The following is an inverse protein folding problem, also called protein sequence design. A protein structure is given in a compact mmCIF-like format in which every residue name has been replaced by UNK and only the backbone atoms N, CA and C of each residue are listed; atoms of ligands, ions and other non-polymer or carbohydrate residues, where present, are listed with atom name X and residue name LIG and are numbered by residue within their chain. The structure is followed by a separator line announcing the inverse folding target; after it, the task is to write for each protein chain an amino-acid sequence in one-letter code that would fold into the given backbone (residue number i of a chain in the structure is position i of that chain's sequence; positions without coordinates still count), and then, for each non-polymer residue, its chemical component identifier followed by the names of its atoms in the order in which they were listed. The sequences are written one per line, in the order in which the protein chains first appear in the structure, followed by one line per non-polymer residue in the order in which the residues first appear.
data_IF_601032126126
#
_entry.id   IF_601032126126
#
_cell.length_a   1.000
_cell.length_b   1.000
_cell.length_c   1.000
_cell.angle_alpha   90.00
_cell.angle_beta   90.00
_cell.angle_gamma   90.00
#
_symmetry.space_group_name_H-M   'P 1'
#
loop_
_entity.id
_entity.type
_entity.pdbx_description
1 polymer ?
#
# COMPACT_ATOMS: atom_id res chain seq x y z
N UNK A 1 12.79 7.69 13.83
CA UNK A 1 12.85 8.78 13.66
C UNK A 1 11.25 9.62 12.77
N UNK A 2 11.32 8.88 11.75
CA UNK A 2 10.19 9.03 10.90
C UNK A 2 8.88 8.82 11.20
N UNK A 3 8.53 7.75 12.46
CA UNK A 3 7.34 7.09 12.48
C UNK A 3 7.07 7.90 14.38
N UNK A 4 8.05 8.64 14.89
CA UNK A 4 7.35 9.34 16.26
C UNK A 4 7.60 10.65 15.85
N UNK A 5 8.30 11.39 14.86
CA UNK A 5 8.29 12.51 14.15
C UNK A 5 8.41 12.54 12.95
N UNK A 6 7.00 12.38 12.70
CA UNK A 6 7.03 12.59 11.93
C UNK A 6 5.88 14.01 11.00
N UNK A 7 6.60 14.72 9.70
CA UNK A 7 6.62 16.15 9.36
C UNK A 7 6.97 16.78 10.26
N UNK A 8 8.37 16.40 11.05
CA UNK A 8 8.99 17.67 11.70
C UNK A 8 10.51 17.99 10.47
N UNK A 9 10.91 18.91 10.40
CA UNK A 9 12.06 18.91 9.66
C UNK A 9 13.31 18.15 9.67
N UNK A 10 13.62 17.83 10.99
CA UNK A 10 14.78 16.62 11.12
C UNK A 10 14.66 15.34 10.64
N UNK A 11 12.84 14.86 10.69
CA UNK A 11 12.63 13.68 9.72
C UNK A 11 12.66 14.13 8.29
N UNK A 12 12.36 15.02 7.59
CA UNK A 12 12.48 15.27 6.41
C UNK A 12 14.11 15.28 5.93
N UNK A 13 14.41 15.97 6.32
CA UNK A 13 15.74 16.14 6.67
C UNK A 13 16.74 14.94 6.51
N UNK A 14 16.47 13.96 7.49
CA UNK A 14 16.99 12.38 7.48
C UNK A 14 16.55 11.93 6.16
N UNK A 15 15.18 11.66 6.08
CA UNK A 15 14.96 11.10 5.25
C UNK A 15 15.08 11.56 4.02
N UNK A 16 15.54 13.27 3.31
CA UNK A 16 16.16 13.07 1.99
C UNK A 16 17.52 12.84 2.37
N UNK A 17 18.34 13.43 3.23
CA UNK A 17 19.85 12.52 3.63
C UNK A 17 20.29 11.08 3.31
N UNK A 18 19.28 10.17 3.38
CA UNK A 18 19.62 9.21 3.27
C UNK A 18 18.87 8.95 1.62
N UNK A 19 18.65 9.13 1.14
CA UNK A 19 17.53 8.97 -0.18
C UNK A 19 18.75 9.82 -1.03
N UNK A 20 19.07 10.91 -0.99
CA UNK A 20 20.15 11.46 -1.79
C UNK A 20 21.69 10.04 -1.43
N UNK A 21 22.14 10.13 -0.55
CA UNK A 21 23.28 9.04 -0.10
C UNK A 21 23.24 7.72 -0.78
N UNK A 22 21.90 6.88 -0.74
CA UNK A 22 22.04 5.38 -1.35
C UNK A 22 20.91 5.67 -2.77
N UNK A 23 20.57 6.79 -3.45
CA UNK A 23 19.76 6.40 -4.48
C UNK A 23 20.62 5.54 -5.79
N UNK A 24 21.58 5.04 -5.61
CA UNK A 24 22.39 4.32 -6.45
C UNK A 24 21.74 2.51 -6.15
N UNK A 25 21.45 2.06 -5.09
CA UNK A 25 21.23 0.74 -4.07
C UNK A 25 19.96 1.38 -4.21
N UNK A 26 19.41 -0.08 -5.13
CA UNK A 26 17.69 -0.33 -4.84
C UNK A 26 17.31 -1.08 -4.14
N UNK A 27 17.93 -1.68 -3.20
CA UNK A 27 18.01 -2.58 -2.00
C UNK A 27 17.86 -1.66 -0.72
N UNK A 28 18.71 -0.72 -0.70
CA UNK A 28 18.81 0.29 0.29
C UNK A 28 17.42 1.17 -0.12
N UNK A 29 16.99 1.53 -1.04
CA UNK A 29 15.68 2.45 -1.17
C UNK A 29 14.58 1.93 -1.45
N UNK A 30 14.58 0.34 -1.00
CA UNK A 30 13.40 -0.56 -1.07
C UNK A 30 13.19 -0.10 0.87
N UNK A 31 13.91 -0.46 1.29
CA UNK A 31 13.74 0.56 2.86
C UNK A 31 13.80 1.50 3.22
N UNK A 32 14.02 2.72 2.64
CA UNK A 32 13.44 3.83 2.38
C UNK A 32 11.79 4.42 2.19
N UNK A 33 11.57 3.32 1.16
CA UNK A 33 10.31 3.63 0.81
C UNK A 33 9.51 2.52 2.09
N UNK A 34 9.85 1.81 2.23
CA UNK A 34 9.16 0.73 3.98
C UNK A 34 8.96 1.48 4.97
N UNK A 35 9.87 2.31 4.92
CA UNK A 35 9.73 3.91 6.73
C UNK A 35 8.90 4.57 6.01
N UNK A 36 9.01 4.78 5.25
CA UNK A 36 7.77 6.34 4.54
C UNK A 36 6.41 5.40 5.18
N UNK A 37 6.31 4.38 4.28
CA UNK A 37 4.39 3.69 4.22
C UNK A 37 4.69 3.17 5.35
N UNK A 38 5.22 3.27 6.15
CA UNK A 38 4.79 2.66 7.48
C UNK A 38 4.64 3.79 8.30
N UNK A 39 5.05 5.27 8.70
CA UNK A 39 4.66 6.38 8.80
C UNK A 39 3.14 6.18 9.43
N UNK A 40 2.66 6.16 10.81
CA UNK A 40 1.30 5.84 11.37
C UNK A 40 0.55 7.65 11.06
N UNK A 41 -0.88 7.35 10.73
CA UNK A 41 -1.54 8.97 10.41
C UNK A 41 -2.41 8.98 9.33
N UNK A 42 -2.97 9.80 9.52
CA UNK A 42 -4.52 10.33 8.34
C UNK A 42 -3.50 10.65 7.06
N UNK A 43 -1.84 11.46 7.12
CA UNK A 43 -1.43 11.40 5.60
C UNK A 43 -0.95 10.84 5.04
N UNK A 44 -1.18 9.43 5.57
CA UNK A 44 -0.70 7.96 5.29
C UNK A 44 -0.60 8.10 3.32
N UNK A 45 -1.98 8.21 3.52
CA UNK A 45 -2.38 7.98 1.91
C UNK A 45 -2.01 8.86 0.65
N UNK A 46 -2.34 9.96 1.14
CA UNK A 46 -1.31 11.43 0.81
C UNK A 46 0.60 11.30 0.71
N UNK A 47 0.96 11.01 1.20
CA UNK A 47 2.34 10.39 1.47
C UNK A 47 2.79 9.05 0.53
N UNK A 48 1.72 7.88 0.73
CA UNK A 48 1.98 7.39 -0.18
C UNK A 48 1.72 7.39 -1.72
N UNK A 49 0.78 8.28 -1.97
CA UNK A 49 0.53 8.74 -3.25
C UNK A 49 2.13 9.37 -3.73
N UNK A 50 2.50 9.86 -3.10
CA UNK A 50 2.96 11.06 -3.26
C UNK A 50 4.82 10.68 -3.92
N UNK A 51 4.76 9.50 -2.96
CA UNK A 51 5.94 8.22 -3.24
C UNK A 51 5.68 7.60 -4.63
N UNK A 52 4.38 7.66 -4.96
CA UNK A 52 4.56 6.54 -6.02
C UNK A 52 4.91 7.45 -7.55
N UNK A 53 5.10 8.83 -6.89
CA UNK A 53 5.54 9.37 -8.26
C UNK A 53 6.56 9.90 -8.22
N UNK A 54 7.28 9.50 -7.10
CA UNK A 54 9.24 9.36 -6.63
C UNK A 54 9.73 8.94 -8.18
N UNK A 55 10.80 9.68 -8.50
CA UNK A 55 11.78 9.38 -10.08
C UNK A 55 12.35 7.47 -9.83
N UNK A 56 12.29 7.08 -8.27
CA UNK A 56 12.95 5.90 -7.33
C UNK A 56 12.18 4.85 -7.29
N UNK A 57 10.99 5.10 -8.00
CA UNK A 57 9.39 4.09 -7.96
C UNK A 57 8.98 3.96 -8.82
N UNK A 58 8.73 2.80 -9.52
CA UNK A 58 7.95 2.22 -10.74
C UNK A 58 7.15 0.74 -10.20
N UNK A 59 5.74 1.24 -10.46
CA UNK A 59 4.57 0.05 -10.48
C UNK A 59 5.10 -1.20 -10.77
N UNK A 60 5.63 -0.98 -12.33
CA UNK A 60 6.44 -2.60 -12.84
C UNK A 60 7.34 -2.98 -11.87
N UNK A 61 7.75 -2.39 -11.01
CA UNK A 61 9.32 -3.08 -10.22
C UNK A 61 8.26 -3.69 -9.06
N UNK A 62 8.31 -5.19 -8.99
CA UNK A 62 7.36 -5.87 -7.99
C UNK A 62 8.58 -5.64 -6.55
N UNK A 63 9.27 -5.22 -6.24
CA UNK A 63 9.88 -5.09 -5.12
C UNK A 63 9.04 -3.41 -4.58
N UNK A 64 9.67 -2.49 -5.64
CA UNK A 64 8.99 -1.18 -5.73
C UNK A 64 7.40 -1.57 -4.79
N UNK A 65 6.77 -1.93 -5.64
CA UNK A 65 5.27 -2.35 -5.18
C UNK A 65 5.46 -2.79 -3.34
N UNK A 66 6.39 -3.89 -3.61
CA UNK A 66 6.13 -4.21 -2.06
C UNK A 66 6.37 -3.61 -1.11
N UNK A 67 7.53 -3.09 -1.46
CA UNK A 67 8.38 -1.75 -0.64
C UNK A 67 7.51 -0.80 0.11
N UNK A 68 6.72 -0.02 -0.95
CA UNK A 68 5.64 0.72 -0.33
C UNK A 68 4.22 0.69 0.05
N UNK A 69 3.51 -0.06 -1.58
CA UNK A 69 1.99 -0.82 -1.37
C UNK A 69 1.97 -1.34 -0.25
N UNK A 70 2.94 -2.83 -0.63
CA UNK A 70 2.76 -3.66 0.43
C UNK A 70 3.07 -3.42 2.10
N UNK A 71 4.01 -2.42 1.99
CA UNK A 71 4.29 -2.31 3.76
C UNK A 71 2.75 -1.57 4.26
N UNK A 72 2.60 -0.27 3.20
CA UNK A 72 1.40 0.48 3.73
C UNK A 72 0.38 -0.70 4.05
N UNK A 73 0.00 -1.34 3.18
CA UNK A 73 -1.43 -2.83 3.22
C UNK A 73 -1.39 -3.30 5.13
N UNK A 74 -0.10 -3.95 5.06
CA UNK A 74 0.24 -4.73 5.94
C UNK A 74 1.03 -4.12 7.23
N UNK A 75 1.91 -3.00 7.58
CA UNK A 75 2.26 -2.47 8.39
C UNK A 75 2.08 -1.21 8.92
N UNK A 76 1.24 -0.76 8.30
CA UNK A 76 0.55 0.53 8.53
C UNK A 76 -0.73 0.43 8.94
N UNK A 77 -1.37 -0.13 10.11
CA UNK A 77 -2.76 -0.45 10.75
C UNK A 77 -3.45 1.23 10.30
N UNK A 78 -2.87 1.93 11.01
CA UNK A 78 -3.77 3.47 11.07
C UNK A 78 -3.99 3.97 10.17
N UNK A 79 -2.95 3.72 8.84
CA UNK A 79 -2.87 4.61 7.75
C UNK A 79 -3.97 3.79 6.57
N UNK A 80 -3.69 2.42 6.48
CA UNK A 80 -4.42 1.48 6.16
C UNK A 80 -6.14 1.63 6.30
N UNK A 81 -6.23 1.19 7.83
CA UNK A 81 -7.93 1.05 8.03
C UNK A 81 -8.35 2.65 8.33
N UNK A 82 -7.90 3.63 8.02
CA UNK A 82 -8.54 5.09 7.72
C UNK A 82 -10.73 5.15 8.10
N UNK A 83 -10.98 5.39 8.73
CA UNK A 83 -12.67 5.10 9.35
C UNK A 83 -13.23 6.20 7.76
N UNK A 84 -12.73 6.58 7.22
CA UNK A 84 -13.29 7.16 5.84
C UNK A 84 -12.98 6.40 4.78
N UNK A 85 -12.46 5.25 5.31
CA UNK A 85 -11.91 4.43 3.74
C UNK A 85 -10.73 4.89 2.72
N UNK A 86 -10.68 5.80 3.02
CA UNK A 86 -9.71 6.12 2.12
C UNK A 86 -8.37 5.51 1.27
N UNK A 87 -7.86 4.03 2.50
CA UNK A 87 -6.55 3.47 2.29
C UNK A 87 -7.49 2.08 1.60
N UNK A 88 -8.06 1.64 2.07
CA UNK A 88 -9.18 0.81 1.28
C UNK A 88 -9.48 1.58 -0.52
N UNK A 89 -9.83 2.17 -0.34
CA UNK A 89 -10.04 2.86 -2.06
C UNK A 89 -9.05 3.16 -3.00
N UNK A 90 -7.93 3.84 -1.91
CA UNK A 90 -6.49 3.61 -2.78
C UNK A 90 -5.66 2.78 -2.98
N UNK A 91 -6.09 1.63 -1.90
CA UNK A 91 -5.63 0.15 -2.06
C UNK A 91 -6.10 -0.40 -3.36
N UNK A 92 -7.52 -0.51 -3.74
CA UNK A 92 -8.53 -1.43 -4.74
C UNK A 92 -7.63 -0.82 -5.62
N UNK A 93 -7.46 0.42 -5.88
CA UNK A 93 -7.04 1.21 -7.15
C UNK A 93 -5.87 0.67 -7.97
N UNK A 94 -5.01 0.52 -6.57
CA UNK A 94 -3.64 0.36 -7.19
C UNK A 94 -3.06 -0.93 -7.21
N UNK A 95 -3.90 -1.97 -6.59
CA UNK A 95 -4.02 -3.38 -7.02
C UNK A 95 -4.68 -4.02 -8.57
N UNK A 96 -5.64 -3.45 -8.78
CA UNK A 96 -6.44 -3.33 -10.14
C UNK A 96 -5.17 -2.51 -10.72
N UNK A 97 -4.07 -1.68 -10.77
CA UNK A 97 -3.99 -1.09 -11.50
C UNK A 97 -2.25 -2.37 -11.84
N UNK A 98 -1.83 -2.58 -10.94
CA UNK A 98 -0.76 -3.83 -10.29
C UNK A 98 -1.30 -5.38 -11.45
N UNK A 99 -2.42 -5.42 -11.25
CA UNK A 99 -3.43 -6.58 -12.04
C UNK A 99 -2.89 -6.75 -13.17
N UNK A 100 -3.21 -5.67 -14.02
CA UNK A 100 -2.90 -5.74 -15.76
C UNK A 100 -1.45 -5.61 -15.92
N UNK A 101 -0.50 -6.05 -15.12
CA UNK A 101 1.22 -6.09 -15.35
C UNK A 101 1.51 -6.69 -14.14
N UNK A 102 1.02 -7.47 -13.68
CA UNK A 102 1.63 -8.38 -12.81
C UNK A 102 0.17 -8.75 -11.76
N UNK A 103 0.21 -10.27 -12.38
CA UNK A 103 -1.28 -10.70 -11.51
C UNK A 103 -1.27 -11.29 -9.82
N UNK A 104 0.61 -11.97 -10.14
CA UNK A 104 0.63 -12.22 -8.54
C UNK A 104 1.16 -11.65 -7.97
N UNK A 105 1.68 -10.29 -8.08
CA UNK A 105 1.78 -9.42 -7.16
C UNK A 105 0.44 -8.62 -7.02
N UNK A 106 -0.64 -8.32 -7.53
CA UNK A 106 -1.93 -8.16 -7.11
C UNK A 106 -2.88 -9.39 -6.37
N UNK A 107 -2.44 -10.05 -6.39
CA UNK A 107 -2.98 -11.57 -5.66
C UNK A 107 -1.89 -11.80 -4.73
N UNK A 108 -0.96 -10.90 -4.37
CA UNK A 108 -0.09 -10.95 -3.17
C UNK A 108 -0.60 -9.86 -1.86
N UNK A 109 -0.80 -9.19 -2.98
CA UNK A 109 -1.20 -7.25 -1.89
C UNK A 109 -2.56 -8.10 -1.36
N UNK A 110 -3.50 -8.43 -2.30
CA UNK A 110 -4.79 -8.79 -1.80
C UNK A 110 -5.32 -9.09 -0.82
N UNK A 111 -4.11 -10.05 -0.22
CA UNK A 111 -4.27 -11.03 1.18
C UNK A 111 -4.39 -10.02 2.17
N UNK A 112 -3.84 -8.84 2.15
CA UNK A 112 -4.07 -7.74 3.20
C UNK A 112 -5.19 -7.02 3.99
N UNK A 113 -6.16 -7.66 2.75
CA UNK A 113 -7.87 -7.73 2.95
C UNK A 113 -8.06 -8.89 3.84
N UNK A 114 -7.32 -10.15 3.93
CA UNK A 114 -8.23 -11.22 4.39
C UNK A 114 -8.59 -10.72 5.77
N UNK A 115 -7.93 -10.03 6.70
CA UNK A 115 -8.62 -9.69 7.99
C UNK A 115 -10.05 -8.97 8.03
N UNK A 116 -9.96 -8.57 7.01
CA UNK A 116 -11.72 -7.70 6.99
C UNK A 116 -12.60 -7.93 8.07
N UNK A 117 -13.28 -8.77 8.09
CA UNK A 117 -13.92 -9.55 8.86
C UNK A 117 -14.00 -9.48 10.75
N UNK A 118 -12.24 -8.73 10.90
CA UNK A 118 -12.40 -9.06 12.33
C UNK A 118 -12.33 -7.83 12.87
N UNK A 119 -12.61 -6.15 11.65
CA UNK A 119 -12.73 -4.78 12.01
C UNK A 119 -14.41 -4.95 12.43
N UNK A 120 -13.94 -3.57 13.00
CA UNK A 120 -15.62 -2.95 13.60
C UNK A 120 -15.96 -2.67 12.07
N UNK A 121 -17.84 -2.33 12.70
CA UNK A 121 -18.50 -2.60 11.46
C UNK A 121 -18.45 -1.35 10.28
N UNK A 122 -17.91 -0.01 10.77
CA UNK A 122 -17.56 0.76 9.12
C UNK A 122 -16.12 0.27 8.60
N UNK A 123 -14.83 0.02 9.24
CA UNK A 123 -14.29 -0.46 8.47
C UNK A 123 -14.31 -1.20 8.11
N UNK A 124 -14.88 -2.42 8.46
CA UNK A 124 -15.26 -3.89 8.01
C UNK A 124 -16.27 -3.75 6.36
N UNK A 125 -17.39 -2.91 6.87
CA UNK A 125 -18.18 -2.06 5.82
C UNK A 125 -16.90 -2.13 4.37
N UNK A 126 -16.24 -0.59 4.61
CA UNK A 126 -15.42 0.24 4.20
C UNK A 126 -14.37 -1.02 3.41
N UNK A 127 -14.03 -1.75 3.60
CA UNK A 127 -12.86 -2.88 3.26
C UNK A 127 -13.62 -4.03 2.30
N UNK A 128 -14.63 -4.38 2.67
CA UNK A 128 -15.66 -5.15 2.23
C UNK A 128 -16.46 -4.62 0.87
N UNK A 129 -15.90 -3.14 0.92
CA UNK A 129 -16.56 -2.06 -0.57
C UNK A 129 -15.55 -2.29 -1.82
N UNK A 130 -14.41 -2.31 -0.82
CA UNK A 130 -12.73 -2.12 -1.46
C UNK A 130 -12.19 -3.90 -2.15
N UNK A 131 -13.28 -5.13 -0.99
CA UNK A 131 -12.84 -6.27 -1.90
C UNK A 131 -13.79 -6.44 -3.13
N UNK A 132 -15.30 -6.25 -2.78
CA UNK A 132 -15.97 -6.00 -4.22
C UNK A 132 -15.76 -5.18 -5.28
N UNK A 133 -14.80 -3.88 -4.95
CA UNK A 133 -14.58 -3.46 -5.95
C UNK A 133 -13.56 -4.32 -7.37
N UNK A 134 -12.61 -4.89 -6.27
CA UNK A 134 -11.63 -5.84 -6.86
C UNK A 134 -12.06 -6.63 -7.90
N UNK A 135 -13.28 -7.52 -6.57
CA UNK A 135 -14.12 -8.80 -7.59
C UNK A 135 -14.67 -8.31 -8.29
N UNK A 136 -15.19 -7.30 -8.91
CA UNK A 136 -16.51 -6.51 -9.93
C UNK A 136 -15.49 -6.20 -10.97
N UNK A 137 -14.11 -6.14 -11.37
CA UNK A 137 -13.71 -5.97 -12.30
C UNK A 137 -13.51 -6.25 -13.47
N UNK A 138 -13.60 -6.08 -14.51
CA UNK A 138 -13.29 -6.42 -15.75
C UNK A 138 -11.97 -7.42 -16.14
N UNK A 139 -11.63 -8.84 -16.81
CA UNK A 139 -10.54 -9.11 -16.86
C UNK A 139 -9.82 -9.10 -16.07
N UNK A 140 -10.13 -9.76 -14.43
CA UNK A 140 -9.62 -10.02 -13.63
C UNK A 140 -8.68 -11.59 -13.99
N UNK A 141 -7.58 -11.48 -13.92
CA UNK A 141 -6.97 -12.98 -14.06
C UNK A 141 -7.59 -14.10 -13.06
N UNK A 142 -7.09 -15.74 -13.09
CA UNK A 142 -6.87 -16.23 -12.14
C UNK A 142 -6.97 -16.30 -10.55
N UNK A 143 -5.50 -16.01 -10.82
CA UNK A 143 -4.73 -15.51 -9.17
C UNK A 143 -5.34 -14.47 -8.25
N UNK A 144 -5.40 -13.66 -8.86
CA UNK A 144 -6.37 -12.53 -8.08
C UNK A 144 -8.22 -12.62 -7.84
N UNK A 145 -8.52 -13.21 -9.05
CA UNK A 145 -10.13 -13.95 -8.45
C UNK A 145 -10.14 -15.25 -7.60
N UNK A 146 -9.56 -15.86 -7.66
CA UNK A 146 -9.43 -16.68 -5.94
C UNK A 146 -8.98 -16.11 -4.91
N UNK A 147 -8.22 -15.43 -5.23
CA UNK A 147 -8.21 -14.47 -3.44
C UNK A 147 -9.36 -13.75 -3.76
N UNK A 148 -9.52 -13.03 -3.68
CA UNK A 148 -10.91 -11.70 -3.76
C UNK A 148 -12.02 -12.98 -3.37
N UNK A 149 -12.60 -13.84 -4.12
CA UNK A 149 -13.71 -15.11 -3.73
C UNK A 149 -13.12 -15.17 -2.45
N UNK A 150 -12.38 -15.90 -2.41
CA UNK A 150 -12.17 -16.57 -1.24
C UNK A 150 -11.79 -15.46 0.52
N UNK A 151 -11.86 -14.48 -0.15
CA UNK A 151 -11.84 -13.71 1.04
C UNK A 151 -13.36 -13.09 1.22
N UNK A 152 -13.92 -12.98 0.42
CA UNK A 152 -15.44 -12.37 0.47
C UNK A 152 -16.03 -13.88 1.16
N UNK A 153 -16.15 -14.93 1.17
CA UNK A 153 -16.75 -16.27 1.68
C UNK A 153 -16.19 -16.19 3.17
#
# INVERSE_FOLDING_TARGET
LAHRHAGSAQAEDALSAFEMRYRGDALVLDKWFQIQAGVPGPLTVENVRALMQHPAFSIANPNRVRSLIGTFSSANQTGFHLSGGQGYRFFAETVLEVEKRNPQVAARLATALRSWRSLEPVRQNKARQALLQIANADNLSADLRDIVERTLV
#
